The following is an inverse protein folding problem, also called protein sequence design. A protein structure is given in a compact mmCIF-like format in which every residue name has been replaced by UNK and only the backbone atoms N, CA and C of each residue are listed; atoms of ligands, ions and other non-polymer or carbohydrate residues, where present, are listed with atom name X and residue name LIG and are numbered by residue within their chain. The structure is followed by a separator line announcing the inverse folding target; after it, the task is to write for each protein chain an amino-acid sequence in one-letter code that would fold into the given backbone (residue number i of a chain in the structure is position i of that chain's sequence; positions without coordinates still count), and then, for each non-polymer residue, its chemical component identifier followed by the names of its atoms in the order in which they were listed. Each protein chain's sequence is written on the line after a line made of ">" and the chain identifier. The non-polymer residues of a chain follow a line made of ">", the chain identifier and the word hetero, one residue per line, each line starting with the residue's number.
data_IF_159582053922
#
_entry.id   IF_159582053922
#
_cell.length_a   1.000
_cell.length_b   1.000
_cell.length_c   1.000
_cell.angle_alpha   90.00
_cell.angle_beta   90.00
_cell.angle_gamma   90.00
#
_symmetry.space_group_name_H-M   'P 1'
#
loop_
_entity.id
_entity.type
_entity.pdbx_description
1 polymer ?
#
# COMPACT_ATOMS: atom_id res chain seq x y z
N UNK A 1 -23.86 11.64 -9.45
CA UNK A 1 -23.04 9.88 -9.62
C UNK A 1 -22.08 10.17 -8.70
N UNK A 2 -22.16 9.58 -7.20
CA UNK A 2 -21.27 9.06 -6.45
C UNK A 2 -20.63 8.05 -6.97
N UNK A 3 -18.88 8.17 -6.71
CA UNK A 3 -18.23 6.91 -7.05
C UNK A 3 -17.40 6.92 -5.52
N UNK A 4 -17.41 5.66 -5.14
CA UNK A 4 -16.07 5.47 -3.96
C UNK A 4 -15.42 3.75 -4.57
N UNK A 5 -13.96 4.36 -4.36
CA UNK A 5 -12.94 3.31 -4.96
C UNK A 5 -11.96 3.13 -4.04
N UNK A 6 -11.54 2.40 -3.72
CA UNK A 6 -10.15 2.19 -2.36
C UNK A 6 -8.93 1.66 -3.81
N UNK A 7 -8.86 1.47 -4.62
CA UNK A 7 -8.26 1.30 -5.91
C UNK A 7 -7.15 2.50 -6.08
N UNK A 8 -6.28 3.18 -5.90
CA UNK A 8 -5.61 4.24 -6.49
C UNK A 8 -5.22 4.45 -7.79
N UNK A 9 -5.11 3.29 -8.29
CA UNK A 9 -4.74 3.25 -9.70
C UNK A 9 -5.90 3.85 -10.53
N UNK A 10 -7.07 3.68 -10.10
CA UNK A 10 -8.32 4.00 -10.60
C UNK A 10 -8.67 5.56 -11.03
N UNK A 11 -8.66 6.29 -8.55
CA UNK A 11 -8.73 7.17 -8.74
C UNK A 11 -7.89 8.07 -9.40
N UNK A 12 -6.27 7.76 -9.57
CA UNK A 12 -5.26 8.48 -9.92
C UNK A 12 -6.25 8.79 -11.68
N UNK A 13 -6.37 7.52 -12.80
CA UNK A 13 -6.90 8.19 -14.06
C UNK A 13 -8.28 9.22 -13.64
N UNK A 14 -9.01 8.78 -13.38
CA UNK A 14 -10.34 9.45 -13.16
C UNK A 14 -10.56 11.15 -12.47
N UNK A 15 -9.56 11.13 -11.42
CA UNK A 15 -9.35 12.94 -10.25
C UNK A 15 -8.75 13.52 -10.98
N UNK A 16 -9.65 14.58 -11.30
CA UNK A 16 -8.88 16.14 -11.67
C UNK A 16 -8.76 16.77 -10.53
N UNK A 17 -9.45 16.74 -9.47
CA UNK A 17 -9.14 17.38 -8.08
C UNK A 17 -9.40 16.67 -7.12
N UNK A 18 -8.49 16.98 -6.13
CA UNK A 18 -8.47 16.08 -4.77
C UNK A 18 -8.42 16.84 -3.16
N UNK A 19 -9.45 16.53 -2.89
CA UNK A 19 -9.90 17.59 -1.77
C UNK A 19 -9.31 16.59 -0.98
N UNK A 20 -8.47 17.16 0.13
CA UNK A 20 -7.69 16.30 1.07
C UNK A 20 -7.44 17.03 2.84
N UNK A 21 -8.14 16.28 3.73
CA UNK A 21 -7.84 16.91 5.37
C UNK A 21 -6.69 16.96 5.81
N UNK A 22 -6.45 17.92 6.60
CA UNK A 22 -5.09 17.89 7.58
C UNK A 22 -5.24 16.90 9.00
N UNK A 23 -6.35 16.74 9.35
CA UNK A 23 -6.53 16.34 10.48
C UNK A 23 -7.06 17.01 11.43
N UNK A 24 -6.55 18.47 11.16
CA UNK A 24 -6.67 19.62 12.53
C UNK A 24 -7.78 20.68 12.02
N UNK A 25 -9.01 20.13 10.93
CA UNK A 25 -10.04 20.90 10.40
C UNK A 25 -9.44 21.98 9.23
N UNK A 26 -8.21 21.47 8.77
CA UNK A 26 -8.17 22.74 7.41
C UNK A 26 -8.36 21.08 6.17
N UNK A 27 -8.97 22.02 5.17
CA UNK A 27 -9.26 20.92 4.00
C UNK A 27 -8.23 22.17 2.83
N UNK A 28 -7.95 21.15 2.35
CA UNK A 28 -7.19 21.40 0.80
C UNK A 28 -7.48 21.09 0.02
N UNK A 29 -7.76 21.77 -1.29
CA UNK A 29 -7.61 21.44 -2.59
C UNK A 29 -6.55 21.14 -3.11
N UNK A 30 -5.93 19.63 -3.96
CA UNK A 30 -5.06 20.03 -5.02
C UNK A 30 -6.16 19.91 -6.35
N UNK A 31 -5.16 20.39 -7.10
CA UNK A 31 -5.09 20.01 -8.92
C UNK A 31 -4.26 19.07 -9.57
N UNK A 32 -5.25 18.18 -9.78
CA UNK A 32 -4.09 16.84 -10.32
C UNK A 32 -4.58 15.51 -9.68
N UNK A 33 -3.69 14.54 -9.96
CA UNK A 33 -4.41 13.05 -9.81
C UNK A 33 -3.97 12.60 -8.19
N UNK A 34 -4.20 11.73 -7.42
CA UNK A 34 -3.79 11.40 -6.22
C UNK A 34 -2.63 11.18 -6.01
N UNK A 35 -1.47 10.60 -7.48
CA UNK A 35 -0.01 10.48 -6.87
C UNK A 35 1.05 11.75 -6.88
N UNK A 36 0.26 12.49 -8.00
CA UNK A 36 1.03 13.74 -7.74
C UNK A 36 0.62 14.80 -6.29
N UNK A 37 -0.62 14.30 -5.90
CA UNK A 37 -1.23 15.29 -4.12
C UNK A 37 0.20 14.35 -3.42
N UNK A 38 0.49 12.87 -3.50
CA UNK A 38 0.76 12.33 -2.58
C UNK A 38 2.84 12.40 -2.92
N UNK A 39 3.30 12.82 -3.75
CA UNK A 39 4.29 13.54 -4.14
C UNK A 39 5.00 14.12 -3.27
N UNK A 40 3.73 15.40 -3.42
CA UNK A 40 3.62 16.75 -2.72
C UNK A 40 3.87 16.48 -1.03
N UNK A 41 2.72 15.59 -0.81
CA UNK A 41 2.67 15.52 0.66
C UNK A 41 3.75 14.66 1.67
N UNK A 42 4.69 14.34 0.30
CA UNK A 42 6.28 13.64 0.91
C UNK A 42 7.30 14.87 1.53
N UNK A 43 6.94 16.20 2.15
CA UNK A 43 7.57 16.95 2.47
C UNK A 43 7.34 17.06 4.19
N UNK A 44 6.48 16.38 4.22
CA UNK A 44 5.79 16.05 5.98
C UNK A 44 6.89 16.19 6.80
N UNK A 45 8.19 14.83 6.33
CA UNK A 45 9.51 15.40 7.42
C UNK A 45 9.93 16.53 6.93
N UNK A 46 9.80 17.66 5.95
CA UNK A 46 10.89 18.65 5.55
C UNK A 46 10.38 19.89 6.77
N UNK A 47 9.52 19.87 6.97
CA UNK A 47 8.76 21.12 8.04
C UNK A 47 9.23 20.82 9.15
N UNK A 48 9.59 19.33 9.62
CA UNK A 48 9.76 19.10 11.07
C UNK A 48 12.11 19.33 10.63
N UNK A 49 11.90 18.63 9.50
CA UNK A 49 13.60 18.63 9.03
C UNK A 49 14.19 20.35 9.28
N UNK A 50 13.18 21.40 9.03
CA UNK A 50 13.42 22.90 8.64
C UNK A 50 14.01 23.09 10.68
N UNK A 51 13.42 22.56 11.75
CA UNK A 51 13.63 22.62 12.86
C UNK A 51 15.05 22.03 13.31
N UNK A 52 15.20 20.93 12.50
CA UNK A 52 17.03 20.43 12.44
C UNK A 52 18.09 20.93 11.50
N UNK A 53 17.98 22.16 11.47
CA UNK A 53 18.75 23.08 11.28
C UNK A 53 19.93 23.63 12.32
N UNK A 54 20.48 22.32 13.36
CA UNK A 54 21.13 22.98 13.91
C UNK A 54 22.03 22.21 14.89
N UNK A 55 22.30 21.67 13.98
CA UNK A 55 23.96 20.74 14.25
C UNK A 55 25.06 20.78 13.35
N UNK A 56 26.04 20.97 13.41
CA UNK A 56 27.22 20.73 12.51
C UNK A 56 28.14 19.32 12.57
N UNK A 57 27.99 18.15 12.05
CA UNK A 57 29.10 17.29 11.90
C UNK A 57 29.28 16.67 10.66
N UNK A 58 30.92 16.67 10.62
CA UNK A 58 31.96 16.44 9.42
C UNK A 58 31.57 15.15 8.92
N UNK A 59 31.42 15.44 7.48
CA UNK A 59 32.00 14.25 6.48
C UNK A 59 33.02 13.19 6.71
N UNK A 60 32.28 11.89 6.98
CA UNK A 60 33.95 10.62 6.53
C UNK A 60 33.74 9.95 5.31
N UNK A 61 34.46 10.30 4.23
CA UNK A 61 34.17 9.07 2.98
C UNK A 61 35.12 7.92 3.45
N UNK A 62 33.87 6.91 3.31
CA UNK A 62 34.31 5.74 3.00
C UNK A 62 33.45 4.27 3.49
N UNK A 63 32.12 4.07 2.95
CA UNK A 63 31.40 3.09 3.36
C UNK A 63 31.06 2.29 1.80
N UNK A 64 32.33 1.67 0.61
CA UNK A 64 32.02 0.61 -0.34
C UNK A 64 31.60 -0.27 0.52
N UNK A 65 29.93 -0.14 0.35
CA UNK A 65 29.58 -1.61 0.63
C UNK A 65 29.33 -2.10 -0.76
N UNK A 66 30.13 -3.61 -0.70
CA UNK A 66 30.46 -4.52 -1.61
C UNK A 66 28.84 -4.93 -1.76
N UNK A 67 28.52 -5.11 -3.27
CA UNK A 67 26.99 -6.26 -3.46
C UNK A 67 27.71 -7.09 -3.62
N UNK A 68 28.00 -7.96 -2.54
CA UNK A 68 28.24 -9.75 -2.99
C UNK A 68 26.74 -10.05 -3.75
N UNK A 69 27.19 -10.47 -4.94
CA UNK A 69 25.62 -11.19 -5.33
C UNK A 69 24.84 -12.13 -4.65
N UNK A 70 23.54 -11.54 -3.93
CA UNK A 70 23.28 -12.87 -3.03
C UNK A 70 22.18 -13.60 -3.68
N UNK A 71 22.76 -15.03 -4.25
CA UNK A 71 22.34 -16.20 -4.67
C UNK A 71 20.79 -16.43 -3.87
N UNK A 72 19.98 -16.91 -4.42
CA UNK A 72 18.55 -17.59 -3.14
C UNK A 72 19.37 -18.83 -2.15
N UNK A 73 19.07 -18.32 -1.19
CA UNK A 73 18.82 -19.93 -0.16
C UNK A 73 17.61 -21.07 -0.05
N UNK A 74 18.57 -21.71 0.17
CA UNK A 74 17.34 -23.30 0.50
C UNK A 74 15.71 -22.93 0.92
N UNK A 75 15.66 -21.84 2.30
CA UNK A 75 14.59 -21.28 2.66
C UNK A 75 13.84 -20.39 1.85
N UNK A 76 14.38 -19.51 1.28
CA UNK A 76 13.56 -18.40 0.05
C UNK A 76 13.35 -19.10 -0.99
N UNK A 77 13.77 -20.12 -1.43
CA UNK A 77 13.24 -21.09 -2.41
C UNK A 77 11.71 -21.45 -1.99
N UNK A 78 11.79 -22.68 -0.82
CA UNK A 78 10.52 -22.67 -0.80
C UNK A 78 9.81 -21.59 0.02
N UNK A 79 9.87 -20.39 0.55
CA UNK A 79 8.73 -19.25 0.73
C UNK A 79 8.61 -18.93 -0.99
N UNK A 80 9.55 -18.68 -2.04
CA UNK A 80 8.68 -18.58 -3.37
C UNK A 80 7.98 -19.25 -3.51
N UNK A 81 8.40 -20.54 -3.54
CA UNK A 81 7.22 -21.68 -3.77
C UNK A 81 6.10 -21.19 -3.22
N UNK A 82 5.71 -20.94 -1.80
CA UNK A 82 4.91 -21.17 -0.89
C UNK A 82 3.98 -19.51 -1.35
N UNK A 83 4.71 -18.68 -1.86
CA UNK A 83 4.52 -17.00 -2.15
C UNK A 83 2.76 -17.45 -3.10
N UNK A 84 3.06 -18.12 -4.04
CA UNK A 84 1.87 -18.14 -5.06
C UNK A 84 0.80 -19.02 -4.53
N UNK A 85 0.94 -20.03 -3.86
CA UNK A 85 -0.44 -20.72 -3.24
C UNK A 85 -0.56 -19.63 -2.11
N UNK A 86 -0.22 -19.13 -1.48
CA UNK A 86 -0.29 -17.66 -0.27
C UNK A 86 -1.19 -16.80 -1.15
N UNK A 87 -0.74 -16.26 -2.17
CA UNK A 87 -1.27 -14.88 -3.11
C UNK A 87 -2.46 -15.51 -3.95
N UNK A 88 -2.62 -16.93 -4.64
CA UNK A 88 -4.22 -17.83 -4.49
C UNK A 88 -4.77 -17.68 -3.93
N UNK A 89 -4.55 -18.56 -2.38
CA UNK A 89 -5.97 -18.59 -1.26
C UNK A 89 -6.17 -17.45 -0.47
N UNK A 90 -5.75 -16.21 -0.98
CA UNK A 90 -6.03 -14.83 -0.27
C UNK A 90 -6.62 -14.20 -1.48
N UNK A 91 -6.38 -14.27 -2.65
CA UNK A 91 -7.37 -13.76 -3.76
C UNK A 91 -8.68 -14.59 -3.61
N UNK A 92 -8.68 -16.29 -3.52
CA UNK A 92 -10.09 -16.82 -3.42
C UNK A 92 -10.77 -16.55 -2.42
N UNK A 93 -10.09 -15.94 -1.09
CA UNK A 93 -10.93 -15.56 -0.44
C UNK A 93 -11.24 -14.14 -0.20
N UNK A 94 -10.91 -13.04 -0.62
CA UNK A 94 -11.40 -11.73 -1.66
C UNK A 94 -12.38 -12.00 -2.05
N UNK A 95 -12.69 -13.05 -3.15
CA UNK A 95 -13.46 -13.40 -3.94
C UNK A 95 -14.99 -14.02 -3.11
N UNK A 96 -14.93 -14.90 -1.84
CA UNK A 96 -16.01 -15.48 -1.44
C UNK A 96 -16.55 -13.98 -0.22
N UNK A 97 -15.46 -13.03 0.46
CA UNK A 97 -15.97 -12.10 0.86
C UNK A 97 -16.98 -10.87 -0.30
N UNK A 98 -16.06 -10.82 -1.65
CA UNK A 98 -17.16 -9.93 -2.34
C UNK A 98 -18.75 -10.89 -2.92
N UNK A 99 -18.63 -11.98 -2.64
CA UNK A 99 -19.36 -12.51 -3.16
C UNK A 99 -21.03 -12.22 -1.80
N UNK A 100 -20.24 -12.31 -0.40
CA UNK A 100 -21.01 -12.28 0.60
C UNK A 100 -21.61 -10.46 0.65
N UNK A 101 -20.95 -9.94 -0.47
CA UNK A 101 -21.31 -8.27 0.13
C UNK A 101 -21.58 -7.89 -1.29
N UNK A 102 -22.43 -9.08 -1.91
CA UNK A 102 -23.42 -8.44 -3.56
C UNK A 102 -24.41 -8.80 -3.12
N UNK A 103 -24.93 -9.80 -1.67
CA UNK A 103 -26.54 -9.46 -0.48
C UNK A 103 -26.93 -8.22 -0.32
N UNK A 104 -28.12 -7.64 -0.85
CA UNK A 104 -28.31 -6.69 -0.30
C UNK A 104 -28.68 -6.76 0.92
N UNK A 105 -29.10 -7.48 1.68
CA UNK A 105 -29.34 -7.54 3.23
C UNK A 105 -28.07 -7.25 3.97
N UNK A 106 -27.24 -7.00 3.85
CA UNK A 106 -25.99 -7.09 4.22
C UNK A 106 -25.98 -5.50 4.75
N UNK A 107 -26.23 -4.64 3.40
CA UNK A 107 -26.42 -3.44 3.12
C UNK A 107 -26.96 -2.90 4.59
N UNK A 108 -28.17 -3.46 4.28
CA UNK A 108 -29.41 -3.00 5.43
C UNK A 108 -29.84 -3.31 7.09
N UNK A 109 -28.49 -3.92 7.11
CA UNK A 109 -28.21 -4.43 8.49
C UNK A 109 -27.38 -3.38 9.09
N UNK A 110 -28.08 -3.10 10.22
CA UNK A 110 -27.69 -2.21 11.76
C UNK A 110 -26.10 -3.23 12.12
N UNK A 111 -26.15 -4.03 12.04
CA UNK A 111 -24.52 -5.02 12.65
C UNK A 111 -23.48 -5.13 12.44
N UNK A 112 -23.45 -4.14 11.92
CA UNK A 112 -21.61 -3.49 11.61
C UNK A 112 -21.29 -4.96 10.64
N UNK A 113 -21.95 -6.24 10.07
CA UNK A 113 -21.19 -6.94 9.42
C UNK A 113 -20.43 -6.30 8.46
N UNK A 114 -20.97 -5.48 7.34
CA UNK A 114 -20.50 -4.47 6.44
C UNK A 114 -19.03 -4.18 6.92
N UNK A 115 -19.07 -3.78 8.15
CA UNK A 115 -17.85 -3.36 8.51
C UNK A 115 -16.60 -3.91 8.45
N UNK A 116 -16.95 -5.18 8.98
CA UNK A 116 -16.52 -6.37 9.49
C UNK A 116 -16.04 -6.83 8.22
N UNK A 117 -16.76 -7.18 6.97
CA UNK A 117 -16.27 -7.91 5.68
C UNK A 117 -15.38 -6.95 4.70
N UNK A 118 -15.55 -5.59 5.70
CA UNK A 118 -14.73 -4.66 4.47
C UNK A 118 -13.42 -4.21 4.85
N UNK A 119 -13.14 -4.90 6.50
CA UNK A 119 -12.06 -4.83 7.16
C UNK A 119 -11.01 -6.33 6.92
N UNK A 120 -11.98 -7.11 6.81
CA UNK A 120 -11.59 -8.41 6.45
C UNK A 120 -10.76 -8.50 5.36
N UNK A 121 -11.25 -7.94 3.50
CA UNK A 121 -10.99 -7.45 2.66
C UNK A 121 -9.81 -6.84 2.54
N UNK A 122 -9.80 -5.66 3.27
CA UNK A 122 -8.77 -4.71 3.58
C UNK A 122 -7.62 -5.42 3.77
N UNK A 123 -7.51 -6.46 4.56
CA UNK A 123 -6.47 -6.82 5.13
C UNK A 123 -5.86 -8.33 4.27
N UNK A 124 -6.51 -8.87 3.71
CA UNK A 124 -6.62 -9.66 2.91
C UNK A 124 -5.39 -9.20 1.51
N UNK A 125 -6.19 -7.71 0.87
CA UNK A 125 -5.65 -6.88 -0.12
C UNK A 125 -3.85 -6.53 -0.12
N UNK A 126 -4.40 -6.48 1.72
CA UNK A 126 -2.72 -5.26 2.18
C UNK A 126 -1.66 -6.84 2.28
N UNK A 127 -2.09 -8.28 2.70
CA UNK A 127 -1.62 -9.65 2.43
C UNK A 127 -1.06 -10.08 1.32
N UNK A 128 -1.89 -9.82 0.54
CA UNK A 128 -1.72 -10.08 -1.37
C UNK A 128 -0.61 -8.92 -1.76
N UNK A 129 -1.19 -7.50 -1.09
CA UNK A 129 0.37 -7.14 -1.71
C UNK A 129 1.91 -7.27 -1.26
N UNK A 130 1.92 -7.29 -0.09
CA UNK A 130 2.92 -7.75 0.77
C UNK A 130 4.09 -8.89 0.24
N UNK A 131 2.63 -9.61 0.02
CA UNK A 131 3.25 -11.16 -0.36
C UNK A 131 3.80 -11.06 -2.18
N UNK A 132 3.09 -10.35 -3.08
CA UNK A 132 3.75 -9.97 -4.28
C UNK A 132 4.80 -9.34 -4.66
N UNK A 133 5.00 -8.23 -3.55
CA UNK A 133 6.38 -7.66 -4.02
C UNK A 133 7.90 -8.68 -3.01
N UNK A 134 7.45 -9.30 -2.35
CA UNK A 134 8.15 -10.16 -1.21
C UNK A 134 8.82 -11.43 -2.59
N UNK A 135 7.69 -11.82 -3.39
CA UNK A 135 7.87 -12.72 -4.55
C UNK A 135 8.76 -12.14 -5.93
N UNK A 136 8.22 -11.00 -5.86
CA UNK A 136 9.25 -10.11 -6.80
C UNK A 136 10.70 -9.82 -6.66
N UNK A 137 10.93 -9.90 -5.43
CA UNK A 137 12.31 -9.75 -4.50
C UNK A 137 13.06 -10.93 -4.87
N UNK A 138 12.02 -12.28 -4.54
CA UNK A 138 12.97 -13.44 -4.58
C UNK A 138 12.93 -13.82 -5.89
N UNK A 139 12.12 -13.74 -7.34
CA UNK A 139 12.30 -13.47 -8.39
C UNK A 139 13.62 -12.90 -8.79
N UNK A 140 14.03 -11.75 -8.60
CA UNK A 140 15.28 -10.84 -9.61
C UNK A 140 16.87 -11.73 -8.64
N UNK A 141 16.10 -12.64 -6.99
CA UNK A 141 17.89 -13.03 -6.55
C UNK A 141 17.95 -14.57 -7.59
N UNK A 142 16.72 -15.13 -8.22
CA UNK A 142 16.73 -16.12 -9.18
C UNK A 142 17.49 -16.05 -10.50
N UNK A 143 17.29 -14.45 -10.84
CA UNK A 143 17.99 -14.58 -12.44
C UNK A 143 19.77 -14.15 -12.47
#
# INVERSE_FOLDING_TARGET
>A
MLLVSHDRWFLDRVATHVLYLDGRGGAFLHTGDVSSLLERWSPAEELVEQVAEKMPVMENPEAKVSMSKRKLNNKQRVEFEGLLDAIAADEDAMADIDKQMEDPAIYSSADGKLAELQRRREQLELRVGAATVRWEELSELET
#
